data_IF_046035334794
#
_entry.id   IF_046035334794
#
_cell.length_a   1.000
_cell.length_b   1.000
_cell.length_c   1.000
_cell.angle_alpha   90.00
_cell.angle_beta   90.00
_cell.angle_gamma   90.00
#
_symmetry.space_group_name_H-M   'P 1'
#
loop_
_entity.id
_entity.type
_entity.pdbx_description
1 polymer ?
#
# COMPACT_ATOMS: atom_id res chain seq x y z
N UNK A 1 -11.29 10.59 -13.65
CA UNK A 1 -11.75 8.96 -13.05
C UNK A 1 -13.34 8.33 -13.18
N UNK A 2 -13.32 7.46 -13.57
CA UNK A 2 -14.80 6.61 -14.17
C UNK A 2 -15.12 6.18 -12.74
N UNK A 3 -16.18 6.17 -12.31
CA UNK A 3 -16.36 5.19 -11.33
C UNK A 3 -16.12 4.19 -10.71
N UNK A 4 -16.06 3.15 -12.26
CA UNK A 4 -15.40 1.87 -12.20
C UNK A 4 -13.75 1.87 -11.56
N UNK A 5 -13.16 2.53 -12.31
CA UNK A 5 -11.60 2.99 -11.97
C UNK A 5 -11.24 2.97 -10.56
N UNK A 6 -12.27 3.89 -10.00
CA UNK A 6 -12.42 4.26 -8.26
C UNK A 6 -12.73 2.76 -7.38
N UNK A 7 -13.19 1.68 -8.37
CA UNK A 7 -13.77 0.32 -7.28
C UNK A 7 -12.41 -0.83 -7.41
N UNK A 8 -12.16 -0.35 -8.92
CA UNK A 8 -10.97 -1.28 -9.48
C UNK A 8 -9.76 -1.27 -8.48
N UNK A 9 -9.46 0.07 -8.00
CA UNK A 9 -7.99 0.47 -7.25
C UNK A 9 -8.23 0.34 -5.92
N UNK A 10 -9.66 0.31 -5.19
CA UNK A 10 -9.89 0.13 -4.46
C UNK A 10 -10.45 -1.10 -3.58
N UNK A 11 -8.67 -1.98 -3.69
CA UNK A 11 -8.40 -3.22 -3.42
C UNK A 11 -7.05 -2.79 -2.29
N UNK A 12 -6.81 -4.27 -1.55
CA UNK A 12 -5.57 -4.22 -0.17
C UNK A 12 -4.21 -3.41 -0.80
N UNK A 13 -3.55 -2.92 -0.06
CA UNK A 13 -2.20 -2.51 -0.84
C UNK A 13 -1.44 -3.21 -1.27
N UNK A 14 -1.07 -4.82 -0.86
CA UNK A 14 -0.41 -5.60 -1.41
C UNK A 14 -0.70 -5.46 -2.89
N UNK A 15 -2.35 -6.25 -3.41
CA UNK A 15 -2.55 -6.28 -4.57
C UNK A 15 -2.46 -5.16 -5.22
N UNK A 16 -2.37 -3.73 -4.88
CA UNK A 16 -2.18 -2.55 -5.20
C UNK A 16 -1.23 -2.87 -6.36
N UNK A 17 0.14 -2.50 -5.24
CA UNK A 17 1.54 -3.25 -5.47
C UNK A 17 2.21 -4.19 -7.07
N UNK A 18 1.23 -5.18 -6.20
CA UNK A 18 1.68 -6.17 -7.70
C UNK A 18 0.60 -6.02 -9.10
N UNK A 19 -0.16 -4.99 -9.02
CA UNK A 19 -1.25 -4.66 -10.38
C UNK A 19 -0.07 -3.22 -10.67
N UNK A 20 0.68 -2.85 -9.85
CA UNK A 20 1.63 -1.67 -10.42
C UNK A 20 2.36 -2.15 -10.63
N UNK A 21 3.41 -3.43 -10.21
CA UNK A 21 4.34 -4.16 -10.93
C UNK A 21 4.34 -4.73 -12.24
N UNK A 22 2.77 -5.54 -12.25
CA UNK A 22 2.18 -6.10 -13.11
C UNK A 22 2.16 -5.65 -14.88
N UNK A 23 1.26 -3.86 -14.09
CA UNK A 23 1.13 -2.57 -15.16
C UNK A 23 2.47 -2.35 -15.70
N UNK A 24 4.08 -2.35 -15.07
CA UNK A 24 5.03 -1.89 -15.42
C UNK A 24 5.60 -3.24 -16.77
N UNK A 25 5.51 -4.18 -15.92
CA UNK A 25 5.79 -5.61 -16.80
C UNK A 25 5.45 -5.38 -18.04
N UNK A 26 4.17 -5.07 -17.60
CA UNK A 26 3.63 -5.37 -19.67
C UNK A 26 3.38 -4.04 -20.62
N UNK A 27 3.67 -2.72 -19.50
CA UNK A 27 3.90 -1.75 -20.27
C UNK A 27 2.82 -0.98 -20.50
N UNK A 28 2.17 -1.26 -19.75
CA UNK A 28 0.44 -0.35 -20.11
C UNK A 28 0.49 0.46 -19.47
N UNK A 29 1.04 1.77 -20.19
CA UNK A 29 1.05 3.31 -19.65
C UNK A 29 -0.35 3.65 -18.67
N UNK A 30 -1.38 3.44 -19.73
CA UNK A 30 -2.81 3.64 -19.03
C UNK A 30 -2.92 3.18 -17.68
N UNK A 31 -2.51 1.86 -17.32
CA UNK A 31 -2.80 0.68 -16.02
C UNK A 31 -1.77 1.30 -15.11
N UNK A 32 -0.75 1.76 -15.30
CA UNK A 32 0.13 2.41 -14.34
C UNK A 32 -0.19 3.68 -14.23
N UNK A 33 -0.46 4.69 -14.74
CA UNK A 33 -0.99 6.23 -14.56
C UNK A 33 -1.91 5.92 -13.10
N UNK A 34 -2.90 5.24 -13.67
CA UNK A 34 -4.40 5.15 -13.06
C UNK A 34 -3.48 4.69 -11.48
N UNK A 35 -2.96 3.53 -11.14
CA UNK A 35 -2.75 2.79 -9.88
C UNK A 35 -1.55 3.69 -9.37
N UNK A 36 -0.55 4.21 -10.06
CA UNK A 36 -0.04 5.17 -9.54
C UNK A 36 -1.03 6.42 -8.77
N UNK A 37 -2.10 6.66 -9.64
CA UNK A 37 -2.81 8.15 -8.56
C UNK A 37 -3.15 7.66 -7.55
N UNK A 38 -4.29 6.19 -7.49
CA UNK A 38 -4.92 5.39 -6.69
C UNK A 38 -3.52 5.36 -5.01
N UNK A 39 -2.25 5.48 -5.75
CA UNK A 39 -1.40 5.23 -5.07
C UNK A 39 -1.36 6.53 -3.85
N UNK A 40 -1.10 7.43 -4.76
CA UNK A 40 -1.05 9.02 -4.21
C UNK A 40 -2.40 9.13 -3.46
N UNK A 41 -3.51 8.97 -3.95
CA UNK A 41 -4.33 9.42 -2.91
C UNK A 41 -4.96 8.68 -1.87
N UNK A 42 -4.16 7.16 -1.98
CA UNK A 42 -4.14 6.69 -0.34
C UNK A 42 -2.98 7.16 0.46
N UNK A 43 -1.90 7.77 0.09
CA UNK A 43 -0.86 8.36 0.60
C UNK A 43 -1.85 9.68 1.34
N UNK A 44 -2.51 10.17 0.22
CA UNK A 44 -2.83 11.54 0.65
C UNK A 44 -4.22 11.31 2.04
N UNK A 45 -4.65 10.28 2.33
CA UNK A 45 -5.68 10.08 3.37
C UNK A 45 -4.81 9.30 4.90
N UNK A 46 -3.40 8.84 4.55
CA UNK A 46 -3.09 8.21 5.64
C UNK A 46 -1.76 9.73 6.74
N UNK A 47 -1.69 8.93 7.38
CA UNK A 47 -0.56 10.14 8.37
C UNK A 47 0.57 9.97 8.02
N UNK A 48 1.35 11.15 7.55
CA UNK A 48 2.87 10.74 7.35
C UNK A 48 3.72 9.71 8.26
N UNK A 49 3.48 9.29 8.97
CA UNK A 49 3.74 8.78 10.32
C UNK A 49 3.64 7.60 10.25
N UNK A 50 2.70 7.05 9.63
CA UNK A 50 1.77 5.66 9.53
C UNK A 50 2.61 5.10 8.15
N UNK A 51 2.38 6.01 7.07
CA UNK A 51 3.14 5.77 5.92
C UNK A 51 5.17 5.41 6.07
N UNK A 52 5.68 6.21 6.89
CA UNK A 52 7.12 5.81 7.56
C UNK A 52 7.17 4.71 7.96
N UNK A 53 6.01 3.95 8.49
CA UNK A 53 6.13 2.84 9.39
C UNK A 53 5.89 1.51 8.13
N UNK A 54 5.10 2.32 7.25
CA UNK A 54 5.01 1.40 6.81
C UNK A 54 6.05 0.60 5.62
N UNK A 55 6.74 1.87 4.98
CA UNK A 55 7.68 2.00 4.18
C UNK A 55 8.81 1.73 4.90
N UNK A 56 9.05 1.56 6.12
CA UNK A 56 10.14 1.66 6.70
C UNK A 56 9.99 -0.05 6.98
N UNK A 57 9.20 -0.39 7.15
CA UNK A 57 8.46 -2.44 7.11
C UNK A 57 9.09 -2.90 5.89
N UNK A 58 8.46 -2.31 4.65
CA UNK A 58 9.24 -2.99 3.48
C UNK A 58 10.05 -2.85 2.79
N UNK A 59 10.86 -1.80 3.47
CA UNK A 59 12.29 -1.26 3.06
C UNK A 59 13.13 -1.96 3.98
N UNK A 60 13.02 -2.63 5.32
CA UNK A 60 14.00 -3.36 6.14
C UNK A 60 13.24 -4.63 5.89
N UNK A 61 12.89 -5.25 4.56
CA UNK A 61 12.46 -6.95 4.92
C UNK A 61 11.92 -7.43 6.30
N UNK A 62 10.09 -6.70 6.39
CA UNK A 62 9.82 -7.08 7.82
C UNK A 62 9.18 -8.55 7.88
N UNK A 63 10.12 -9.66 8.02
CA UNK A 63 9.44 -10.72 8.38
C UNK A 63 8.74 -10.79 9.19
N UNK A 64 7.48 -11.45 8.99
CA UNK A 64 6.32 -11.50 9.52
C UNK A 64 6.98 -11.97 10.92
N UNK A 65 7.21 -11.45 12.39
CA UNK A 65 7.31 -11.69 13.79
C UNK A 65 6.27 -11.04 14.28
N UNK A 66 4.99 -11.52 14.28
CA UNK A 66 3.81 -11.41 15.56
C UNK A 66 4.26 -9.81 16.72
N UNK A 67 3.81 -8.84 17.01
CA UNK A 67 4.09 -8.18 17.64
C UNK A 67 3.20 -8.66 19.31
N UNK A 68 4.18 -9.32 19.78
CA UNK A 68 4.07 -10.00 21.21
C UNK A 68 3.38 -8.45 21.52
N UNK A 69 2.17 -8.54 22.40
CA UNK A 69 1.82 -6.98 23.13
C UNK A 69 2.34 -6.92 24.14
N UNK A 70 3.76 -5.46 24.11
CA UNK A 70 3.85 -5.22 25.50
C UNK A 70 3.43 -5.00 26.36
N UNK A 71 3.44 -5.52 27.41
CA UNK A 71 1.93 -6.15 28.68
C UNK A 71 2.37 -4.39 29.30
N UNK A 72 1.08 -5.00 30.04
CA UNK A 72 1.01 -3.71 31.37
C UNK A 72 -0.35 -4.92 32.04
N UNK A 73 -0.47 -5.25 32.94
CA UNK A 73 0.08 -4.51 34.33
C UNK A 73 0.75 -5.96 35.22
N UNK A 74 1.59 -5.54 36.29
CA UNK A 74 1.79 -6.29 37.56
C UNK A 74 0.62 -6.18 38.71
N UNK A 75 -0.06 -6.96 39.17
CA UNK A 75 -0.15 -7.27 40.48
C UNK A 75 -0.16 -8.88 40.85
#
# INVERSE_FOLDING_TARGET
MKSWDREFVKTDQITLFEIILAANYMNIKSLLDLTCQAAADMIKYKSPEDLRHHQRFLTRGGSSKERKPVGLSNE
#
